data_IF_593786018222
#
_entry.id   IF_593786018222
#
_cell.length_a   1.000
_cell.length_b   1.000
_cell.length_c   1.000
_cell.angle_alpha   90.00
_cell.angle_beta   90.00
_cell.angle_gamma   90.00
#
_symmetry.space_group_name_H-M   'P 1'
#
loop_
_entity.id
_entity.type
_entity.pdbx_description
1 polymer ?
#
# COMPACT_ATOMS: atom_id res chain seq x y z
N UNK A 1 -2.24 -0.75 21.15
CA UNK A 1 -1.90 -0.03 19.78
C UNK A 1 -0.19 -0.50 19.46
N UNK A 2 0.28 0.09 20.21
CA UNK A 2 2.00 -0.17 20.59
C UNK A 2 2.63 -1.14 20.78
N UNK A 3 1.56 -2.60 20.83
CA UNK A 3 1.69 -3.94 20.48
C UNK A 3 2.18 -4.08 19.39
N UNK A 4 1.07 -4.31 18.78
CA UNK A 4 0.84 -3.95 17.31
C UNK A 4 2.07 -3.71 16.22
N UNK A 5 2.33 -2.00 16.95
CA UNK A 5 3.33 -1.44 16.26
C UNK A 5 4.63 -2.01 16.29
N UNK A 6 4.72 -2.83 17.62
CA UNK A 6 6.08 -3.71 17.81
C UNK A 6 6.10 -4.78 17.17
N UNK A 7 4.86 -5.33 16.79
CA UNK A 7 4.90 -6.43 16.28
C UNK A 7 5.36 -6.63 14.53
N UNK A 8 5.05 -5.09 14.21
CA UNK A 8 4.58 -4.98 12.73
C UNK A 8 6.21 -4.27 12.47
N UNK A 9 7.02 -3.49 13.54
CA UNK A 9 8.45 -3.32 12.98
C UNK A 9 9.06 -4.69 13.83
N UNK A 10 8.96 -5.50 14.34
CA UNK A 10 9.97 -6.81 14.22
C UNK A 10 9.32 -7.98 14.04
N UNK A 11 9.06 -8.10 12.84
CA UNK A 11 8.37 -9.31 12.75
C UNK A 11 9.20 -10.85 12.95
N UNK A 12 8.70 -11.87 13.56
CA UNK A 12 9.56 -13.30 13.65
C UNK A 12 9.85 -13.86 11.87
N UNK A 13 9.24 -13.43 11.27
CA UNK A 13 9.08 -14.36 9.87
C UNK A 13 9.53 -13.28 9.26
N UNK A 14 10.99 -13.54 8.41
CA UNK A 14 11.45 -12.44 7.52
C UNK A 14 11.25 -12.40 6.19
N UNK A 15 10.85 -13.12 5.64
CA UNK A 15 9.90 -13.88 4.55
C UNK A 15 8.52 -12.56 4.81
N UNK A 16 8.47 -12.06 5.51
CA UNK A 16 7.14 -11.04 5.88
C UNK A 16 7.74 -9.71 6.30
N UNK A 17 8.58 -9.68 6.56
CA UNK A 17 9.30 -8.12 6.78
C UNK A 17 8.63 -7.26 6.16
N UNK A 18 8.75 -7.14 4.50
CA UNK A 18 8.14 -6.25 3.74
C UNK A 18 6.80 -5.89 4.09
N UNK A 19 5.79 -6.63 4.28
CA UNK A 19 4.68 -7.23 4.61
C UNK A 19 4.29 -5.83 6.10
N UNK A 20 5.26 -6.76 7.44
CA UNK A 20 5.05 -5.73 8.68
C UNK A 20 5.30 -4.07 8.24
N UNK A 21 6.65 -4.16 7.65
CA UNK A 21 6.87 -2.62 7.77
C UNK A 21 6.18 -1.79 6.69
N UNK A 22 5.58 -1.87 6.44
CA UNK A 22 4.59 -1.49 5.26
C UNK A 22 3.07 -1.25 5.92
N UNK A 23 2.38 -2.51 6.56
CA UNK A 23 1.15 -2.44 8.10
C UNK A 23 1.95 -1.42 9.13
N UNK A 24 3.02 -1.21 9.43
CA UNK A 24 4.10 -0.07 10.66
C UNK A 24 3.96 0.88 9.85
N UNK A 25 4.66 1.34 9.02
CA UNK A 25 4.46 2.68 8.22
C UNK A 25 2.62 2.56 8.50
N UNK A 26 2.06 2.42 7.48
CA UNK A 26 0.48 2.63 7.64
C UNK A 26 -0.56 3.19 8.69
N UNK A 27 0.08 2.07 9.67
CA UNK A 27 -0.29 2.89 10.92
C UNK A 27 -0.28 4.03 11.73
N UNK A 28 1.22 4.20 11.55
CA UNK A 28 2.17 5.19 12.35
C UNK A 28 1.76 6.90 11.47
N UNK A 29 1.20 6.36 10.02
CA UNK A 29 1.07 7.72 9.51
C UNK A 29 -0.57 8.42 9.96
N UNK A 30 -1.43 6.96 10.40
CA UNK A 30 -3.08 7.28 10.39
C UNK A 30 -2.64 7.92 12.04
N UNK A 31 -2.22 7.48 12.56
CA UNK A 31 -1.87 8.15 13.66
C UNK A 31 -1.13 9.62 14.16
N UNK A 32 -0.41 9.87 13.20
CA UNK A 32 0.64 10.92 13.11
C UNK A 32 1.93 10.47 13.80
N UNK A 33 2.19 9.49 13.75
CA UNK A 33 3.43 8.91 14.46
C UNK A 33 4.96 9.03 13.45
N UNK A 34 6.03 9.24 13.91
CA UNK A 34 7.20 8.96 13.16
C UNK A 34 7.67 7.70 12.77
N UNK A 35 7.30 7.29 11.64
CA UNK A 35 7.54 5.47 11.18
C UNK A 35 9.00 5.86 10.78
N UNK A 36 9.83 7.05 11.59
CA UNK A 36 11.43 6.71 10.74
C UNK A 36 11.80 6.19 12.07
N UNK A 37 11.15 6.42 13.23
CA UNK A 37 12.04 6.19 14.09
C UNK A 37 11.40 4.41 14.85
N UNK A 38 12.34 4.20 15.75
CA UNK A 38 11.88 2.68 16.23
C UNK A 38 10.87 2.49 17.03
N UNK A 39 9.59 1.91 17.31
CA UNK A 39 8.57 2.26 18.89
C UNK A 39 9.36 1.62 19.71
N UNK A 40 10.24 2.72 20.40
CA UNK A 40 10.93 2.17 21.68
C UNK A 40 9.89 3.07 22.78
N UNK A 41 9.99 2.50 24.30
CA UNK A 41 9.79 2.84 25.19
C UNK A 41 10.02 4.89 25.30
N UNK A 42 10.56 5.01 24.69
CA UNK A 42 10.41 6.42 24.72
C UNK A 42 9.13 7.30 24.29
N UNK A 43 8.26 6.54 23.20
CA UNK A 43 6.96 7.23 22.98
C UNK A 43 7.75 8.36 22.09
N UNK A 44 9.16 8.85 21.44
CA UNK A 44 9.81 10.14 20.82
C UNK A 44 8.62 9.53 19.17
N UNK A 45 8.76 8.22 18.72
CA UNK A 45 7.86 7.73 17.64
C UNK A 45 6.58 8.70 18.09
N UNK A 46 6.03 9.26 18.87
CA UNK A 46 4.52 9.04 19.00
C UNK A 46 4.32 11.02 18.26
N UNK A 47 5.63 11.49 18.04
CA UNK A 47 5.86 13.18 18.01
C UNK A 47 6.09 13.13 16.31
N UNK A 48 4.82 13.21 15.76
CA UNK A 48 5.13 14.36 14.31
C UNK A 48 4.48 16.06 15.06
N UNK A 49 5.32 16.96 13.36
CA UNK A 49 4.10 18.35 14.08
C UNK A 49 2.98 17.49 13.07
N UNK A 50 2.16 18.75 13.27
CA UNK A 50 0.99 19.27 13.09
C UNK A 50 0.79 18.31 11.11
N UNK A 51 1.65 19.62 11.05
CA UNK A 51 1.92 20.01 9.71
C UNK A 51 2.37 18.14 8.62
N UNK A 52 3.52 17.70 9.24
CA UNK A 52 3.63 16.86 8.71
C UNK A 52 3.15 15.45 8.98
N UNK A 53 2.19 15.31 9.85
CA UNK A 53 0.93 14.50 10.32
C UNK A 53 -0.07 14.84 9.01
N UNK A 54 -0.50 15.96 8.89
CA UNK A 54 -1.46 16.18 7.87
C UNK A 54 -1.24 15.83 6.39
N UNK A 55 0.38 16.39 6.04
CA UNK A 55 0.86 16.08 4.83
C UNK A 55 0.84 14.82 4.77
N UNK A 56 1.44 13.57 5.44
CA UNK A 56 1.00 12.19 5.60
C UNK A 56 0.15 11.69 5.44
N UNK A 57 -1.02 12.26 5.96
CA UNK A 57 -2.72 11.98 6.14
C UNK A 57 -3.38 12.18 4.44
N UNK A 58 -2.87 13.00 4.03
CA UNK A 58 -3.45 13.28 2.42
C UNK A 58 -2.99 12.42 1.88
N UNK A 59 -1.53 11.81 1.91
CA UNK A 59 -1.09 10.70 0.76
C UNK A 59 -1.56 9.47 0.78
N UNK A 60 -2.15 9.12 0.29
CA UNK A 60 -3.22 7.91 -0.15
C UNK A 60 -2.32 6.58 0.53
N UNK A 61 -2.13 5.84 1.17
CA UNK A 61 -1.69 4.51 1.96
C UNK A 61 -2.37 3.61 1.05
N UNK A 62 -1.67 2.95 0.25
CA UNK A 62 -2.40 1.53 -0.37
C UNK A 62 -1.20 0.15 0.72
N UNK A 63 -1.84 -0.26 1.13
CA UNK A 63 -1.19 -1.31 1.76
C UNK A 63 -2.35 -2.56 2.22
N UNK A 64 -2.13 -3.76 1.64
CA UNK A 64 -0.69 -4.32 1.39
C UNK A 64 -0.79 -3.65 -0.14
N UNK A 65 0.51 -3.96 -0.24
CA UNK A 65 1.42 -3.29 -1.65
C UNK A 65 0.30 -3.63 -2.98
N UNK A 66 -0.36 -2.94 -3.33
CA UNK A 66 -1.35 -3.25 -4.35
C UNK A 66 -1.05 -2.92 -5.62
N UNK A 67 -0.75 -3.10 -6.76
CA UNK A 67 -0.79 -2.59 -8.14
C UNK A 67 -1.89 -2.43 -8.87
N UNK A 68 -1.78 -1.06 -9.49
CA UNK A 68 -2.83 0.11 -9.71
C UNK A 68 -2.30 -0.49 -11.16
N UNK A 69 -3.34 -0.58 -12.32
CA UNK A 69 -3.07 -0.65 -13.41
C UNK A 69 -3.72 0.38 -14.23
N UNK A 70 -3.83 1.28 -15.03
CA UNK A 70 -3.98 2.16 -15.82
C UNK A 70 -4.11 2.10 -17.10
N UNK A 71 -5.39 2.71 -17.99
CA UNK A 71 -5.40 2.36 -19.14
C UNK A 71 -5.85 1.14 -19.43
N UNK A 72 -6.58 -0.11 -18.82
CA UNK A 72 -6.60 -1.24 -19.46
C UNK A 72 -8.33 -0.87 -20.31
N UNK A 73 -8.51 0.35 -20.66
CA UNK A 73 -9.51 -0.01 -21.86
C UNK A 73 -9.21 -0.66 -23.33
N UNK A 74 -10.55 -1.23 -23.50
CA UNK A 74 -9.91 -1.95 -25.34
C UNK A 74 -11.14 -1.67 -26.43
N UNK A 75 -11.64 -0.62 -26.16
CA UNK A 75 -12.38 0.18 -26.69
C UNK A 75 -13.99 0.20 -26.80
N UNK A 76 -15.05 0.60 -27.09
CA UNK A 76 -16.21 1.34 -27.17
C UNK A 76 -17.42 -0.10 -27.49
N UNK A 77 -17.75 -0.48 -26.64
CA UNK A 77 -18.95 -1.88 -26.41
C UNK A 77 -19.76 -0.90 -27.05
N UNK A 78 -20.89 -2.16 -27.84
CA UNK A 78 -22.21 -1.98 -28.41
C UNK A 78 -22.97 -0.57 -28.09
N UNK A 79 -23.02 -0.27 -27.34
CA UNK A 79 -24.04 0.45 -26.32
C UNK A 79 -23.32 1.65 -25.54
N UNK A 80 -21.81 1.87 -25.90
CA UNK A 80 -20.90 3.14 -25.69
C UNK A 80 -20.24 2.97 -24.45
N UNK A 81 -20.43 1.85 -23.80
CA UNK A 81 -19.76 1.01 -22.49
C UNK A 81 -18.49 1.29 -22.91
N UNK A 82 -17.43 1.81 -22.13
CA UNK A 82 -16.17 1.70 -22.15
C UNK A 82 -15.57 -0.04 -21.57
N UNK A 83 -15.54 -0.85 -22.69
CA UNK A 83 -15.22 -1.85 -22.07
C UNK A 83 -13.31 -1.87 -21.80
N UNK A 84 -13.17 -2.78 -21.10
CA UNK A 84 -11.82 -3.03 -20.29
C UNK A 84 -11.53 -4.53 -20.30
N UNK A 85 -10.36 -4.83 -19.75
CA UNK A 85 -9.36 -6.08 -19.70
C UNK A 85 -10.11 -6.04 -18.39
N UNK A 86 -10.82 -7.47 -17.65
CA UNK A 86 -10.88 -7.60 -16.47
C UNK A 86 -9.90 -8.63 -15.93
N UNK A 87 -9.44 -7.93 -14.17
CA UNK A 87 -8.29 -8.80 -13.73
C UNK A 87 -7.64 -10.02 -13.85
N UNK A 88 -8.19 -10.74 -13.84
CA UNK A 88 -7.68 -12.45 -14.60
C UNK A 88 -7.28 -12.13 -16.05
N UNK A 89 -7.92 -11.63 -16.26
CA UNK A 89 -6.99 -11.14 -18.27
C UNK A 89 -5.37 -10.58 -17.80
N UNK A 90 -5.48 -9.52 -17.19
CA UNK A 90 -4.23 -8.71 -16.90
C UNK A 90 -3.36 -9.42 -15.61
N UNK A 91 -3.67 -10.20 -14.96
CA UNK A 91 -2.90 -10.83 -13.99
C UNK A 91 -2.18 -12.03 -14.90
N UNK A 92 -2.83 -12.80 -15.68
CA UNK A 92 -2.53 -13.62 -16.92
C UNK A 92 -1.17 -12.88 -17.46
N UNK A 93 -1.25 -11.76 -18.24
CA UNK A 93 -0.27 -11.20 -18.84
C UNK A 93 0.27 -9.90 -17.89
N UNK A 94 0.21 -10.04 -16.44
CA UNK A 94 1.63 -9.56 -16.10
C UNK A 94 2.55 -11.04 -15.67
N UNK A 95 1.66 -11.89 -15.88
CA UNK A 95 2.67 -12.83 -15.23
C UNK A 95 3.23 -13.94 -16.70
N UNK A 96 2.49 -13.21 -17.90
CA UNK A 96 3.57 -13.76 -19.13
C UNK A 96 3.06 -14.76 -19.84
N UNK A 97 1.40 -15.34 -19.11
CA UNK A 97 0.97 -16.59 -19.98
C UNK A 97 0.06 -15.64 -21.33
N UNK A 98 -0.20 -14.87 -21.06
CA UNK A 98 -1.04 -14.23 -22.33
C UNK A 98 -0.13 -12.89 -23.10
N UNK A 99 -0.27 -13.07 -24.43
CA UNK A 99 0.34 -11.70 -24.98
C UNK A 99 -0.35 -10.51 -24.49
N UNK A 100 0.29 -9.39 -24.66
CA UNK A 100 -0.37 -7.68 -24.55
C UNK A 100 -0.65 -7.66 -26.31
N UNK A 101 -2.33 -7.99 -26.69
CA UNK A 101 -1.97 -7.77 -27.99
C UNK A 101 -3.16 -6.21 -28.33
N UNK A 102 -2.62 -5.22 -28.17
CA UNK A 102 -3.51 -3.86 -28.42
C UNK A 102 -3.50 -3.68 -29.94
#
# INVERSE_FOLDING_TARGET
>A
MHGLILHTYNPDRADLLVDHLGLHKALCVLMGWNYSMPPDNSKAYQSLSADEAATNQDDLIMWPPQVVIHNTNTGKGKEGRIEGLGNKVMDNIIRGILPFFR
#
